data_IF_136654551425
#
_entry.id   IF_136654551425
#
_cell.length_a   1.000
_cell.length_b   1.000
_cell.length_c   1.000
_cell.angle_alpha   90.00
_cell.angle_beta   90.00
_cell.angle_gamma   90.00
#
_symmetry.space_group_name_H-M   'P 1'
#
loop_
_entity.id
_entity.type
_entity.pdbx_description
1 polymer ?
#
# COMPACT_ATOMS: atom_id res chain seq x y z
N UNK A 1 -12.72 -7.94 8.89
CA UNK A 1 -12.11 -7.00 9.87
C UNK A 1 -13.39 -6.28 10.68
N UNK A 2 -13.00 -5.68 11.45
CA UNK A 2 -14.32 -5.11 12.20
C UNK A 2 -14.74 -3.14 11.83
N UNK A 3 -15.77 -3.09 11.25
CA UNK A 3 -16.30 -1.70 10.89
C UNK A 3 -15.29 -0.49 11.72
N UNK A 4 -15.61 -0.72 12.80
CA UNK A 4 -14.66 0.16 13.70
C UNK A 4 -13.77 0.59 13.43
N UNK A 5 -13.50 -0.18 13.75
CA UNK A 5 -11.46 -0.48 13.76
C UNK A 5 -10.59 -0.21 11.96
N UNK A 6 -11.85 -0.32 11.01
CA UNK A 6 -11.68 -0.34 10.18
C UNK A 6 -11.42 1.20 9.48
N UNK A 7 -12.81 1.85 10.14
CA UNK A 7 -12.68 3.46 10.25
C UNK A 7 -11.44 3.87 10.55
N UNK A 8 -11.57 3.38 12.02
CA UNK A 8 -10.21 4.09 12.68
C UNK A 8 -8.75 3.77 11.91
N UNK A 9 -8.78 2.97 10.70
CA UNK A 9 -7.51 3.20 9.73
C UNK A 9 -7.46 3.61 8.56
N UNK A 10 -9.12 4.00 8.45
CA UNK A 10 -8.89 4.95 7.33
C UNK A 10 -8.62 6.61 7.56
N UNK A 11 -9.04 7.02 8.54
CA UNK A 11 -9.42 7.68 9.28
C UNK A 11 -7.33 8.60 9.52
N UNK A 12 -7.39 7.54 9.84
CA UNK A 12 -5.35 7.43 10.45
C UNK A 12 -4.56 7.69 9.34
N UNK A 13 -4.98 6.91 7.98
CA UNK A 13 -4.11 7.05 6.78
C UNK A 13 -4.39 8.37 5.95
N UNK A 14 -6.13 9.05 6.30
CA UNK A 14 -6.12 9.85 6.07
C UNK A 14 -5.65 11.19 6.55
N UNK A 15 -5.52 11.11 7.79
CA UNK A 15 -4.68 12.21 8.53
C UNK A 15 -3.41 12.07 8.44
N UNK A 16 -2.48 11.07 8.41
CA UNK A 16 -0.88 11.11 8.47
C UNK A 16 -0.26 10.94 7.15
N UNK A 17 -0.79 10.78 6.06
CA UNK A 17 -0.39 10.09 4.75
C UNK A 17 -0.64 10.79 3.30
N UNK A 18 -0.04 11.37 2.53
CA UNK A 18 -0.17 12.47 0.98
C UNK A 18 -1.46 11.88 0.18
N UNK A 19 -2.65 12.17 -0.12
CA UNK A 19 -3.40 11.27 -1.25
C UNK A 19 -2.22 11.78 -2.53
N UNK A 20 -2.11 11.33 -3.42
CA UNK A 20 -1.10 11.10 -4.79
C UNK A 20 -2.27 11.40 -5.54
N UNK A 21 -1.84 12.65 -6.55
CA UNK A 21 -2.31 12.70 -7.60
C UNK A 21 -3.22 11.64 -8.37
N UNK A 22 -4.50 11.31 -8.71
CA UNK A 22 -4.81 10.20 -9.60
C UNK A 22 -4.82 10.88 -11.23
N UNK A 23 -4.67 12.18 -11.25
CA UNK A 23 -4.11 12.41 -12.71
C UNK A 23 -3.30 12.19 -13.19
N UNK A 24 -2.13 11.62 -12.31
CA UNK A 24 -0.72 11.51 -12.26
C UNK A 24 -0.34 10.02 -12.57
N UNK A 25 -1.53 9.40 -12.19
CA UNK A 25 -1.27 7.46 -12.48
C UNK A 25 -1.76 7.15 -14.44
N UNK A 26 -0.09 6.35 -14.40
CA UNK A 26 -0.51 5.47 -15.84
C UNK A 26 -1.18 4.09 -15.54
N UNK A 27 -1.37 3.65 -16.84
CA UNK A 27 -1.79 2.00 -16.57
C UNK A 27 -0.43 1.09 -16.58
N UNK A 28 -0.35 0.26 -15.31
CA UNK A 28 0.66 -0.48 -15.23
C UNK A 28 0.23 -2.14 -15.25
N UNK A 29 0.97 -3.03 -15.18
CA UNK A 29 0.84 -4.13 -15.26
C UNK A 29 -0.07 -4.93 -14.56
N UNK A 30 -0.74 -5.75 -15.31
CA UNK A 30 -1.80 -6.58 -14.16
C UNK A 30 -1.50 -7.83 -14.11
N UNK A 31 -0.48 -7.92 -12.48
CA UNK A 31 -0.36 -9.38 -12.38
C UNK A 31 -1.22 -10.12 -11.94
N UNK A 32 -2.14 -9.27 -10.68
CA UNK A 32 -2.86 -9.77 -9.67
C UNK A 32 -2.22 -11.27 -8.78
N UNK A 33 -1.09 -10.93 -8.61
CA UNK A 33 -0.72 -12.60 -8.29
C UNK A 33 -0.27 -12.45 -6.51
N UNK A 34 -0.47 -11.13 -5.49
CA UNK A 34 -0.68 -10.57 -4.65
C UNK A 34 1.42 -10.70 -4.29
N UNK A 35 2.15 -10.13 -4.84
CA UNK A 35 3.85 -9.98 -4.64
C UNK A 35 3.40 -8.87 -5.48
N UNK A 36 3.17 -7.58 -4.72
CA UNK A 36 3.23 -6.08 -4.86
C UNK A 36 4.54 -5.69 -4.51
N UNK A 37 5.08 -6.19 -3.66
CA UNK A 37 6.75 -5.75 -2.95
C UNK A 37 7.94 -6.28 -4.32
N UNK A 38 7.60 -7.64 -4.80
CA UNK A 38 8.20 -8.29 -5.62
C UNK A 38 8.14 -7.60 -7.20
N UNK A 39 6.53 -6.98 -7.50
CA UNK A 39 6.38 -6.63 -8.85
C UNK A 39 7.30 -5.20 -9.05
N UNK A 40 6.84 -4.36 -7.67
CA UNK A 40 7.41 -3.00 -8.17
C UNK A 40 9.38 -3.18 -7.92
N UNK A 41 9.90 -3.90 -7.32
CA UNK A 41 11.34 -4.03 -7.01
C UNK A 41 11.58 -4.64 -8.35
N UNK A 42 11.17 -5.41 -9.37
CA UNK A 42 11.14 -5.62 -10.57
C UNK A 42 11.44 -4.97 -10.96
N UNK A 43 10.17 -3.74 -11.38
CA UNK A 43 10.51 -2.78 -12.29
C UNK A 43 11.75 -1.62 -11.94
N UNK A 44 11.32 -1.63 -10.65
CA UNK A 44 12.83 -0.62 -10.14
C UNK A 44 14.51 -0.93 -11.00
N UNK A 45 14.27 -2.23 -10.99
CA UNK A 45 15.56 -2.95 -11.32
C UNK A 45 15.82 -2.77 -12.72
N UNK A 46 14.61 -3.07 -13.42
CA UNK A 46 14.03 -3.17 -15.11
C UNK A 46 14.69 -1.79 -15.63
N UNK A 47 14.00 -1.19 -15.07
CA UNK A 47 12.88 0.38 -15.70
C UNK A 47 14.04 1.65 -14.98
N UNK A 48 14.85 1.70 -13.24
CA UNK A 48 15.30 2.33 -12.71
C UNK A 48 14.20 3.57 -11.99
N UNK A 49 12.52 2.74 -11.98
CA UNK A 49 11.55 3.41 -11.49
C UNK A 49 12.09 3.36 -10.23
N UNK A 50 11.36 4.18 -8.71
CA UNK A 50 11.25 4.48 -7.80
C UNK A 50 10.29 3.44 -7.53
N UNK A 51 10.48 3.17 -5.99
CA UNK A 51 9.36 2.44 -5.21
C UNK A 51 9.01 3.23 -3.86
N UNK A 52 7.25 2.88 -4.01
CA UNK A 52 6.55 3.41 -3.24
C UNK A 52 5.80 2.85 -2.24
N UNK A 53 5.83 2.99 -0.92
CA UNK A 53 4.99 2.15 0.00
C UNK A 53 3.66 3.12 0.36
N UNK A 54 2.52 2.41 -0.18
CA UNK A 54 1.32 3.06 0.06
C UNK A 54 0.32 2.35 0.81
N UNK A 55 -0.88 3.43 1.32
CA UNK A 55 -2.01 2.66 1.43
C UNK A 55 -2.71 2.82 0.72
N UNK A 56 -3.53 1.76 -0.20
CA UNK A 56 -5.13 2.28 -0.81
C UNK A 56 -5.86 2.52 -0.01
N UNK A 57 -7.34 3.15 -0.23
CA UNK A 57 -8.27 3.06 0.29
C UNK A 57 -9.15 3.32 -0.61
N UNK A 58 -10.37 2.19 -0.55
CA UNK A 58 -11.58 2.29 -2.07
C UNK A 58 -12.48 1.02 -1.81
N UNK A 59 -13.20 0.91 -2.77
CA UNK A 59 -14.26 -0.29 -2.84
C UNK A 59 -14.09 -1.14 -1.44
N UNK A 60 -14.60 -0.58 -0.57
CA UNK A 60 -14.94 -1.66 1.08
C UNK A 60 -13.36 -2.05 1.16
N UNK A 61 -12.27 -1.59 0.65
CA UNK A 61 -10.69 -2.05 1.60
C UNK A 61 -9.63 -0.91 2.03
N UNK A 62 -8.92 -1.69 2.29
CA UNK A 62 -7.81 -0.76 3.27
C UNK A 62 -6.72 -1.96 2.65
N UNK A 63 -6.09 -1.53 1.72
CA UNK A 63 -4.58 -2.38 1.64
C UNK A 63 -3.28 -1.69 2.09
N UNK A 64 -2.35 -2.33 2.24
CA UNK A 64 -0.86 -1.87 2.29
C UNK A 64 -0.41 -2.11 0.67
N UNK A 65 -0.03 -1.82 0.30
CA UNK A 65 0.61 -1.92 -0.82
C UNK A 65 1.87 -1.03 -1.56
N UNK A 66 2.65 -1.59 -2.67
CA UNK A 66 3.87 -0.75 -3.46
C UNK A 66 3.60 -0.50 -4.93
N UNK A 67 3.78 0.48 -5.21
CA UNK A 67 3.65 0.79 -6.49
C UNK A 67 5.05 1.44 -7.20
N UNK A 68 5.31 1.95 -8.41
CA UNK A 68 6.48 2.60 -8.95
C UNK A 68 6.17 3.95 -8.81
N UNK A 69 7.25 4.70 -8.95
CA UNK A 69 7.23 6.44 -10.03
C UNK A 69 8.18 6.31 -10.96
N UNK A 70 7.80 6.68 -12.37
CA UNK A 70 8.63 7.11 -13.29
C UNK A 70 9.83 8.14 -13.21
N UNK A 71 10.42 8.12 -14.04
CA UNK A 71 11.52 9.26 -13.93
C UNK A 71 10.72 10.47 -14.16
N UNK A 72 8.93 10.25 -15.02
CA UNK A 72 8.90 11.71 -15.11
C UNK A 72 7.59 11.84 -14.31
N UNK A 73 7.83 11.24 -12.86
CA UNK A 73 6.61 11.78 -11.58
C UNK A 73 5.52 11.02 -12.18
N UNK A 74 5.30 10.02 -13.18
CA UNK A 74 3.89 9.32 -12.97
C UNK A 74 4.17 8.01 -12.32
N UNK A 75 2.39 7.73 -11.61
CA UNK A 75 2.44 6.96 -10.57
C UNK A 75 2.12 5.69 -11.23
N UNK A 76 2.47 4.08 -11.02
CA UNK A 76 2.45 3.02 -11.85
C UNK A 76 2.25 1.95 -11.38
N UNK A 77 1.33 1.37 -10.98
CA UNK A 77 0.29 -0.18 -10.28
C UNK A 77 0.90 -1.22 -11.37
N UNK A 78 1.79 -1.47 -10.84
CA UNK A 78 2.31 -2.94 -11.64
C UNK A 78 1.80 -3.92 -10.83
N UNK A 79 0.57 -4.01 -10.21
CA UNK A 79 0.39 -5.44 -9.78
C UNK A 79 -1.55 -5.39 -9.78
N UNK A 80 -1.97 -4.43 -9.56
CA UNK A 80 -3.73 -4.18 -10.12
C UNK A 80 -3.90 -3.68 -11.43
N UNK A 81 -2.86 -2.69 -12.01
CA UNK A 81 -3.03 -2.06 -13.37
C UNK A 81 -3.85 -1.16 -13.57
N UNK A 82 -4.20 -1.12 -14.66
CA UNK A 82 -5.28 -0.07 -14.83
C UNK A 82 -6.17 -0.25 -13.88
N UNK A 83 -7.05 -1.07 -13.32
CA UNK A 83 -8.85 -1.21 -12.56
C UNK A 83 -8.10 -0.64 -10.76
N UNK A 84 -6.46 -0.38 -10.54
CA UNK A 84 -6.12 0.00 -9.12
C UNK A 84 -6.84 1.28 -9.40
N UNK A 85 -5.96 2.12 -10.01
CA UNK A 85 -6.83 3.94 -9.92
C UNK A 85 -7.92 4.26 -10.34
N UNK A 86 -8.96 2.60 -10.49
CA UNK A 86 -10.21 3.19 -10.75
C UNK A 86 -10.84 2.86 -9.64
N UNK A 87 -10.53 1.46 -8.74
CA UNK A 87 -11.24 1.21 -7.25
C UNK A 87 -10.57 2.01 -6.09
N UNK A 88 -9.11 2.55 -6.36
CA UNK A 88 -8.61 3.27 -4.89
C UNK A 88 -7.76 4.61 -4.55
N UNK A 89 -7.93 5.21 -3.84
CA UNK A 89 -7.24 5.99 -3.50
C UNK A 89 -5.62 5.78 -2.77
N UNK A 90 -4.51 6.53 -3.46
CA UNK A 90 -3.40 5.79 -3.02
C UNK A 90 -2.82 6.87 -1.92
N UNK A 91 -2.37 6.52 -0.96
CA UNK A 91 -2.07 7.50 0.18
C UNK A 91 -0.42 7.05 0.30
N UNK A 92 0.21 7.64 0.52
CA UNK A 92 1.61 7.78 0.26
C UNK A 92 2.55 8.17 1.54
N UNK A 93 2.68 6.39 2.30
CA UNK A 93 3.57 6.21 3.34
C UNK A 93 4.79 6.85 2.99
N UNK A 94 5.87 6.05 2.53
CA UNK A 94 7.20 6.70 2.01
C UNK A 94 7.46 6.14 0.81
N UNK A 95 9.03 6.81 0.59
CA UNK A 95 9.10 5.84 -1.18
C UNK A 95 10.37 4.94 -0.14
N UNK A 96 10.44 3.71 -0.78
CA UNK A 96 11.28 2.68 -0.46
C UNK A 96 12.62 3.16 -0.95
N UNK A 97 14.27 3.08 -0.27
CA UNK A 97 15.33 3.34 -0.49
C UNK A 97 16.02 1.99 -1.35
N UNK A 98 16.46 1.45 -2.04
CA UNK A 98 17.12 0.33 -2.52
C UNK A 98 17.73 -0.51 -1.38
N UNK A 99 18.56 0.28 -0.40
CA UNK A 99 18.75 -0.36 0.09
C UNK A 99 17.19 -1.90 1.59
N UNK A 100 16.68 -0.92 1.73
CA UNK A 100 15.36 -2.02 1.61
C UNK A 100 14.86 -2.63 0.97
N UNK A 101 15.33 -2.97 -0.46
CA UNK A 101 14.54 -3.71 -0.98
C UNK A 101 14.65 -4.93 -1.15
N UNK A 102 15.84 -5.51 -0.28
CA UNK A 102 16.30 -7.13 0.02
C UNK A 102 15.18 -7.26 1.93
N UNK A 103 14.79 -6.36 2.46
CA UNK A 103 13.46 -6.39 3.69
C UNK A 103 12.58 -6.02 3.13
N UNK A 104 11.97 -5.15 1.79
CA UNK A 104 10.58 -5.09 1.74
C UNK A 104 9.44 -5.82 1.99
N UNK A 105 9.79 -7.16 2.07
CA UNK A 105 8.70 -7.79 2.76
C UNK A 105 8.31 -7.49 4.54
N UNK A 106 9.84 -7.52 5.29
CA UNK A 106 9.52 -6.78 6.26
C UNK A 106 8.62 -4.95 6.65
N UNK A 107 9.56 -4.60 5.69
CA UNK A 107 8.76 -2.95 5.41
C UNK A 107 7.20 -3.27 5.41
N UNK A 108 6.57 -4.18 4.72
CA UNK A 108 5.10 -4.29 4.20
C UNK A 108 4.28 -4.71 5.52
N UNK A 109 4.72 -5.72 6.07
CA UNK A 109 4.46 -6.42 7.17
C UNK A 109 4.63 -5.22 8.73
N UNK A 110 5.55 -4.81 8.55
CA UNK A 110 5.81 -3.79 10.08
C UNK A 110 5.16 -2.34 9.68
N UNK A 111 4.47 -2.37 8.99
CA UNK A 111 3.78 -1.31 8.51
C UNK A 111 2.11 -1.93 8.70
N UNK A 112 2.11 -2.99 8.30
CA UNK A 112 0.57 -3.55 8.23
C UNK A 112 0.39 -3.39 10.09
N UNK A 113 1.22 -4.23 10.69
CA UNK A 113 1.63 -4.21 12.32
C UNK A 113 1.21 -3.00 13.02
N UNK A 114 1.96 -2.04 12.34
CA UNK A 114 1.91 -0.56 12.99
C UNK A 114 0.45 -0.14 12.98
N UNK A 115 -0.42 0.06 11.71
CA UNK A 115 -1.49 -0.04 11.17
C UNK A 115 -2.67 -0.27 12.24
N UNK A 116 -2.45 -1.44 12.40
CA UNK A 116 -3.35 -2.24 13.40
C UNK A 116 -3.36 -1.42 14.42
N UNK A 117 -2.31 -1.54 15.12
CA UNK A 117 -1.86 -1.72 16.70
C UNK A 117 -2.12 -0.36 17.34
N UNK A 118 -2.06 0.35 16.70
CA UNK A 118 -2.55 2.13 16.59
C UNK A 118 -3.83 2.40 16.80
N UNK A 119 -4.70 1.44 15.55
CA UNK A 119 -5.88 1.93 15.69
C UNK A 119 -6.58 0.71 16.36
N UNK A 120 -6.31 -0.38 17.33
CA UNK A 120 -6.92 -1.26 18.08
C UNK A 120 -6.47 -2.02 19.32
N UNK A 121 -6.89 -2.12 19.96
CA UNK A 121 -6.77 -2.26 21.38
C UNK A 121 -6.23 -3.85 21.54
N UNK A 122 -5.28 -3.63 22.52
CA UNK A 122 -4.64 -5.44 22.96
C UNK A 122 -6.02 -6.47 22.96
N UNK A 123 -6.82 -6.38 23.80
CA UNK A 123 -8.09 -7.08 23.30
C UNK A 123 -8.72 -7.69 22.04
N UNK A 124 -8.71 -6.43 21.49
CA UNK A 124 -9.07 -6.36 19.71
C UNK A 124 -8.46 -7.20 18.83
N UNK A 125 -6.95 -7.22 19.25
CA UNK A 125 -6.32 -8.05 18.77
C UNK A 125 -6.16 -9.54 19.21
N UNK A 126 -6.26 -9.69 20.32
CA UNK A 126 -6.54 -11.20 21.26
C UNK A 126 -7.40 -11.87 20.84
N UNK A 127 -8.46 -11.33 20.46
CA UNK A 127 -10.05 -11.86 19.98
C UNK A 127 -9.60 -12.21 18.54
N UNK A 128 -8.81 -12.17 17.55
CA UNK A 128 -8.63 -11.62 16.69
C UNK A 128 -9.84 -11.15 15.40
N UNK A 129 -9.82 -9.84 16.32
CA UNK A 129 -10.94 -9.20 15.61
C UNK A 129 -10.78 -8.37 14.37
N UNK A 130 -9.42 -8.20 13.99
CA UNK A 130 -8.13 -7.76 13.11
C UNK A 130 -7.30 -8.42 13.40
N UNK A 131 -6.79 -8.97 11.42
CA UNK A 131 -6.02 -9.43 11.50
C UNK A 131 -4.52 -9.02 10.76
N UNK A 132 -3.68 -8.82 10.08
CA UNK A 132 -2.58 -8.55 9.18
C UNK A 132 -3.41 -9.35 7.83
N UNK A 133 -4.03 -10.03 7.48
CA UNK A 133 -4.63 -10.40 6.02
C UNK A 133 -5.55 -9.60 6.03
N UNK A 134 -6.29 -8.91 7.07
CA UNK A 134 -7.31 -7.87 6.72
C UNK A 134 -7.01 -6.71 5.73
N UNK A 135 -5.89 -6.46 5.75
CA UNK A 135 -5.33 -4.85 4.90
C UNK A 135 -3.91 -5.39 4.37
#
# INVERSE_FOLDING_TARGET
MNLKIKNKIVNYVKSNYKLLDSSKFLNGKTYCNHRCHLNAVQEAYENGDKVFLVVCIGNGEVIVHFINQDSKGHYIDNTLGWYGKELYDYYLVKEVSKSEYKTIWNLLTNTKKMLINTNSSWLERKLKIIKEDDI
#
